data_IF_155269721290
#
_entry.id   IF_155269721290
#
_cell.length_a   1.000
_cell.length_b   1.000
_cell.length_c   1.000
_cell.angle_alpha   90.00
_cell.angle_beta   90.00
_cell.angle_gamma   90.00
#
_symmetry.space_group_name_H-M   'P 1'
#
loop_
_entity.id
_entity.type
_entity.pdbx_description
1 polymer ?
#
# COMPACT_ATOMS: atom_id res chain seq x y z
N UNK A 1 -6.11 -8.91 -0.74
CA UNK A 1 -4.86 -9.39 -0.46
C UNK A 1 -5.05 -10.84 0.21
N UNK A 2 -5.04 -11.73 -0.37
CA UNK A 2 -4.66 -13.19 -0.15
C UNK A 2 -3.58 -13.94 0.08
N UNK A 3 -3.88 -14.87 0.87
CA UNK A 3 -2.86 -15.62 1.02
C UNK A 3 -2.54 -17.58 1.03
N UNK A 4 -1.65 -17.95 0.24
CA UNK A 4 -1.78 -19.15 -0.07
C UNK A 4 -1.24 -19.95 0.88
N UNK A 5 -2.01 -21.34 1.56
CA UNK A 5 -1.13 -22.26 2.45
C UNK A 5 -0.28 -23.08 1.63
N UNK A 6 0.68 -23.37 1.94
CA UNK A 6 1.55 -24.23 0.72
C UNK A 6 0.87 -25.76 1.47
N UNK A 7 0.54 -25.65 2.90
CA UNK A 7 0.91 -27.39 3.34
C UNK A 7 -0.86 -27.85 3.14
N UNK A 8 -2.39 -26.87 3.33
CA UNK A 8 -3.52 -27.08 2.88
C UNK A 8 -3.60 -27.24 1.32
N UNK A 9 -3.04 -26.67 0.70
CA UNK A 9 -2.79 -26.11 -0.94
C UNK A 9 -3.89 -25.80 -0.88
N UNK A 10 -4.55 -24.06 -0.17
CA UNK A 10 -5.50 -23.63 0.19
C UNK A 10 -5.68 -21.94 -0.07
N UNK A 11 -5.78 -21.21 -0.17
CA UNK A 11 -5.95 -20.13 -0.37
C UNK A 11 -7.24 -19.50 0.65
N UNK A 12 -6.52 -18.34 1.49
CA UNK A 12 -7.63 -17.66 2.42
C UNK A 12 -7.64 -16.35 2.12
N UNK A 13 -9.01 -15.35 1.78
CA UNK A 13 -8.53 -14.09 1.53
C UNK A 13 -9.22 -13.13 3.43
N UNK A 14 -7.57 -12.38 3.00
CA UNK A 14 -7.22 -12.11 3.93
C UNK A 14 -8.05 -10.66 4.00
N UNK A 15 -8.78 -10.25 3.01
CA UNK A 15 -9.32 -8.50 3.13
C UNK A 15 -9.35 -7.97 1.87
N UNK A 16 -9.70 -6.39 1.61
CA UNK A 16 -10.12 -6.20 0.27
C UNK A 16 -11.77 -6.58 -0.65
N UNK A 17 -11.78 -5.20 -1.08
CA UNK A 17 -13.30 -5.27 -1.78
C UNK A 17 -13.12 -6.49 -2.62
N UNK A 18 -14.39 -7.16 -2.81
CA UNK A 18 -14.83 -8.04 -4.33
C UNK A 18 -14.86 -7.73 -5.29
N UNK A 19 -14.75 -6.15 -5.69
CA UNK A 19 -15.11 -5.26 -6.82
C UNK A 19 -13.76 -5.29 -7.76
N UNK A 20 -13.16 -4.85 -9.24
CA UNK A 20 -12.57 -4.35 -10.22
C UNK A 20 -12.01 -2.97 -9.65
N UNK A 21 -12.48 -2.26 -9.09
CA UNK A 21 -12.00 -0.69 -8.41
C UNK A 21 -12.79 -0.66 -6.69
N UNK A 22 -12.17 -0.86 -5.89
CA UNK A 22 -12.54 -0.61 -4.79
C UNK A 22 -11.74 0.44 -4.23
N UNK A 23 -12.89 1.63 -3.96
CA UNK A 23 -12.35 2.77 -2.93
C UNK A 23 -10.81 2.78 -2.07
N UNK A 24 -11.17 1.92 -1.19
CA UNK A 24 -10.61 2.07 -0.13
C UNK A 24 -10.77 2.55 0.86
N UNK A 25 -10.37 2.35 1.76
CA UNK A 25 -10.84 2.86 3.25
C UNK A 25 -9.29 3.80 4.15
N UNK A 26 -8.69 4.90 3.85
CA UNK A 26 -7.70 5.57 4.52
C UNK A 26 -7.87 5.57 5.56
N UNK A 27 -8.71 6.25 6.62
CA UNK A 27 -8.75 6.21 7.91
C UNK A 27 -7.07 7.72 8.50
N UNK A 28 -7.11 7.23 9.44
CA UNK A 28 -6.24 8.66 9.79
C UNK A 28 -4.50 7.66 9.64
N UNK A 29 -4.04 8.82 9.06
CA UNK A 29 -2.80 8.22 8.38
C UNK A 29 -1.56 8.28 9.95
N UNK A 30 -1.18 6.90 9.79
CA UNK A 30 0.19 6.55 10.95
C UNK A 30 -1.24 5.92 11.71
N UNK A 31 -2.35 5.34 11.84
CA UNK A 31 -3.25 4.60 12.74
C UNK A 31 -3.66 3.48 11.98
N UNK A 32 -3.38 2.69 12.60
CA UNK A 32 -4.01 1.07 11.70
C UNK A 32 -5.58 0.90 13.08
N UNK A 33 -6.03 0.40 11.83
CA UNK A 33 -7.33 -0.46 11.86
C UNK A 33 -8.20 -1.39 11.05
N UNK A 34 -8.63 -1.87 11.54
CA UNK A 34 -9.19 -3.14 10.93
C UNK A 34 -10.15 -2.54 9.54
N UNK A 35 -10.89 -1.43 9.98
CA UNK A 35 -11.46 -1.07 8.51
C UNK A 35 -10.53 -0.21 7.73
N UNK A 36 -9.23 0.14 7.97
CA UNK A 36 -7.89 0.41 6.76
C UNK A 36 -8.31 -0.50 6.01
N UNK A 37 -8.30 -0.07 4.36
CA UNK A 37 -8.03 -0.81 4.04
C UNK A 37 -7.30 0.13 1.94
N UNK A 38 -6.35 -0.29 1.59
CA UNK A 38 -5.84 0.30 0.57
C UNK A 38 -6.82 0.10 -1.01
N UNK A 39 -6.91 1.16 -1.91
CA UNK A 39 -7.05 0.97 -2.67
C UNK A 39 -7.31 -0.05 -3.72
N UNK A 40 -7.92 -0.58 -4.60
CA UNK A 40 -7.50 -1.76 -5.36
C UNK A 40 -6.92 -1.16 -6.88
N UNK A 41 -6.15 -1.57 -7.06
CA UNK A 41 -4.92 -1.73 -7.95
C UNK A 41 -4.31 -2.64 -8.53
N UNK A 42 -4.56 -2.38 -9.94
CA UNK A 42 -4.16 -3.38 -11.15
C UNK A 42 -2.92 -3.48 -11.73
N UNK A 43 -2.12 -2.28 -11.65
CA UNK A 43 -0.94 -1.89 -12.34
C UNK A 43 0.17 -2.22 -11.38
N UNK A 44 1.52 -3.03 -10.97
CA UNK A 44 2.49 -2.93 -10.44
C UNK A 44 2.42 -1.84 -9.48
N UNK A 45 1.86 -2.43 -8.10
CA UNK A 45 2.39 -1.49 -7.05
C UNK A 45 3.84 -2.26 -6.93
N UNK A 46 5.24 -1.31 -6.10
CA UNK A 46 6.26 -2.12 -5.41
C UNK A 46 5.17 -2.67 -3.97
N UNK A 47 5.34 -3.88 -3.70
CA UNK A 47 5.73 -4.79 -2.90
C UNK A 47 6.54 -5.63 -2.24
N UNK A 48 6.81 -5.48 -1.02
CA UNK A 48 7.92 -6.07 0.14
C UNK A 48 7.63 -6.33 1.31
N UNK A 49 8.09 -7.45 1.88
CA UNK A 49 8.14 -7.95 3.59
C UNK A 49 9.41 -6.89 3.87
N UNK A 50 9.13 -6.70 5.36
CA UNK A 50 10.30 -5.97 5.76
C UNK A 50 10.70 -7.42 7.19
N UNK A 51 11.42 -6.97 7.69
CA UNK A 51 12.62 -8.16 8.51
C UNK A 51 11.28 -8.38 9.56
N UNK A 52 10.70 -7.59 10.31
CA UNK A 52 9.73 -8.85 11.19
C UNK A 52 8.71 -9.43 10.49
N UNK A 53 8.49 -9.63 9.28
CA UNK A 53 7.30 -10.15 8.26
C UNK A 53 6.19 -9.31 7.76
N UNK A 54 5.92 -7.99 8.28
CA UNK A 54 5.04 -7.41 7.58
C UNK A 54 4.83 -6.96 6.85
N UNK A 55 3.80 -6.44 5.66
CA UNK A 55 3.68 -6.48 4.43
C UNK A 55 3.81 -4.97 3.89
N UNK A 56 4.66 -4.70 3.12
CA UNK A 56 4.51 -3.23 2.40
C UNK A 56 3.79 -2.64 1.01
N UNK A 57 3.46 -1.62 0.95
CA UNK A 57 3.08 -1.78 -0.49
C UNK A 57 3.04 -0.20 -0.54
N UNK A 58 3.54 -0.18 -2.17
CA UNK A 58 3.74 1.60 -2.35
C UNK A 58 3.09 1.73 -3.89
N UNK A 59 2.14 3.11 -3.80
CA UNK A 59 2.06 3.17 -5.72
C UNK A 59 1.16 1.94 -6.29
N UNK A 60 1.11 1.93 -7.46
CA UNK A 60 0.15 1.65 -8.02
C UNK A 60 -0.71 2.49 -8.90
N UNK A 61 -1.40 1.56 -9.73
CA UNK A 61 -2.24 2.72 -10.64
C UNK A 61 -4.02 1.70 -10.77
N UNK A 62 -5.27 2.41 -10.40
CA UNK A 62 -6.55 1.77 -10.94
C UNK A 62 -6.82 3.13 -11.67
N UNK A 63 -6.99 3.44 -13.14
CA UNK A 63 -7.44 5.07 -13.40
C UNK A 63 -6.29 5.65 -12.99
N UNK A 64 -6.14 6.40 -11.85
CA UNK A 64 -5.04 7.11 -11.54
C UNK A 64 -3.86 6.62 -10.67
N UNK A 65 -2.51 7.21 -11.26
CA UNK A 65 -1.50 6.74 -10.39
C UNK A 65 -1.45 6.80 -8.60
N UNK A 66 -0.46 6.25 -7.97
CA UNK A 66 -1.03 6.37 -6.39
C UNK A 66 0.68 6.49 -5.73
N UNK A 67 0.39 7.35 -4.92
CA UNK A 67 1.83 7.83 -4.15
C UNK A 67 1.74 7.65 -2.42
N UNK A 68 1.03 6.18 -2.43
CA UNK A 68 0.39 6.43 -0.97
C UNK A 68 1.37 4.63 -0.61
N UNK A 69 1.79 5.15 0.51
CA UNK A 69 2.28 3.85 1.25
C UNK A 69 1.53 3.17 2.11
N UNK A 70 1.69 1.72 2.37
CA UNK A 70 0.69 1.52 3.19
C UNK A 70 1.92 0.14 3.70
N UNK A 71 1.60 0.02 5.19
CA UNK A 71 1.94 -1.53 6.15
C UNK A 71 0.63 -2.28 6.26
N UNK A 72 0.87 -3.46 6.11
CA UNK A 72 -0.13 -4.33 6.47
C UNK A 72 0.61 -5.46 7.86
N UNK A 73 0.57 -5.16 8.91
CA UNK A 73 0.84 -5.80 10.32
C UNK A 73 0.37 -7.15 10.38
N UNK A 74 1.57 -8.04 10.39
CA UNK A 74 0.59 -9.65 10.01
C UNK A 74 0.29 -10.05 11.75
N UNK A 75 0.71 -9.49 12.74
CA UNK A 75 0.55 -9.81 14.32
C UNK A 75 -1.27 -9.41 13.94
N UNK A 76 -1.74 -8.47 13.43
CA UNK A 76 -3.24 -8.07 14.25
C UNK A 76 -3.91 -7.97 12.69
N UNK A 77 -3.80 -8.25 11.76
CA UNK A 77 -4.16 -8.79 10.45
C UNK A 77 -4.59 -6.82 9.49
N UNK A 78 -4.15 -5.54 10.12
CA UNK A 78 -4.91 -4.43 9.71
C UNK A 78 -3.62 -3.84 9.02
N UNK A 79 -4.30 -2.93 7.98
CA UNK A 79 -3.37 -1.95 7.73
C UNK A 79 -3.17 -0.59 8.39
N UNK A 80 -2.38 -0.02 7.99
CA UNK A 80 -1.85 1.07 8.00
C UNK A 80 -1.28 2.07 7.02
N UNK A 81 -2.39 3.01 6.78
CA UNK A 81 -1.54 4.47 5.81
C UNK A 81 -0.66 5.16 6.13
N UNK A 82 0.54 4.62 5.73
CA UNK A 82 2.09 5.27 6.64
C UNK A 82 2.40 6.67 5.53
N UNK A 83 2.15 6.87 4.72
CA UNK A 83 2.58 7.67 3.65
C UNK A 83 1.84 8.33 2.60
N UNK A 84 2.01 9.52 1.80
CA UNK A 84 1.42 9.69 0.17
C UNK A 84 0.19 10.46 0.38
N UNK A 85 -0.54 10.34 -0.91
CA UNK A 85 -1.53 11.02 -0.36
C UNK A 85 -2.74 9.88 -0.94
N UNK A 86 -3.89 10.34 -0.10
CA UNK A 86 -5.08 9.26 -0.95
C UNK A 86 -5.80 9.67 -2.17
N UNK A 87 -4.89 10.94 -2.85
CA UNK A 87 -5.72 10.84 -3.96
C UNK A 87 -4.81 10.50 -5.00
N UNK A 88 -4.91 10.19 -6.48
CA UNK A 88 -4.03 9.84 -6.86
C UNK A 88 -3.13 11.18 -7.44
N UNK A 89 -2.67 10.87 -9.07
CA UNK A 89 -1.69 11.96 -9.58
C UNK A 89 -1.13 13.01 -8.89
N UNK A 90 -0.79 12.86 -7.05
CA UNK A 90 0.45 13.77 -6.81
C UNK A 90 1.55 13.60 -7.39
N UNK A 91 2.43 15.07 -7.65
CA UNK A 91 3.25 15.37 -8.08
C UNK A 91 4.59 15.31 -7.32
N UNK A 92 4.32 14.96 -6.04
CA UNK A 92 5.41 14.31 -4.79
C UNK A 92 5.73 16.28 -4.54
N UNK A 93 6.86 15.77 -2.87
CA UNK A 93 7.43 16.71 -2.51
C UNK A 93 8.97 16.70 -2.45
N UNK A 94 9.79 17.22 -3.25
CA UNK A 94 11.35 16.97 -3.19
C UNK A 94 12.04 17.86 -2.13
N UNK A 95 12.42 16.76 -1.08
CA UNK A 95 13.57 18.21 -0.36
C UNK A 95 15.28 18.49 -1.03
N UNK A 96 15.74 18.05 0.13
CA UNK A 96 17.28 18.62 -0.56
C UNK A 96 17.98 16.99 -0.79
N UNK A 97 18.76 16.90 -1.71
CA UNK A 97 19.05 15.60 -2.03
C UNK A 97 20.03 15.11 -1.24
N UNK A 98 19.64 13.52 -0.23
CA UNK A 98 20.38 12.61 0.23
C UNK A 98 19.97 13.44 1.95
N UNK A 99 18.96 14.02 2.39
CA UNK A 99 18.49 14.67 3.46
C UNK A 99 17.21 13.94 3.49
N UNK A 100 16.94 13.25 5.03
CA UNK A 100 15.65 12.84 5.01
C UNK A 100 14.73 13.51 5.72
N UNK A 101 13.31 14.27 5.17
CA UNK A 101 12.52 15.07 6.18
C UNK A 101 10.94 14.60 5.91
N UNK A 102 10.54 14.93 7.03
CA UNK A 102 8.76 14.44 7.09
C UNK A 102 8.03 14.54 5.44
N UNK A 103 8.72 16.36 5.20
CA UNK A 103 7.59 16.43 4.06
C UNK A 103 7.90 16.21 2.70
N UNK A 104 8.90 15.06 3.01
CA UNK A 104 9.42 14.64 1.32
C UNK A 104 8.72 13.46 1.23
N UNK A 105 7.58 13.57 -0.45
CA UNK A 105 6.84 12.43 -0.56
C UNK A 105 7.30 12.08 -2.08
N UNK A 106 7.67 10.81 -2.46
CA UNK A 106 7.73 10.61 -4.22
C UNK A 106 6.65 11.12 -4.96
N UNK A 107 6.39 11.28 -5.94
CA UNK A 107 5.52 11.33 -7.06
C UNK A 107 4.75 10.16 -7.20
N UNK A 108 3.69 10.08 -7.83
CA UNK A 108 2.52 9.05 -8.08
C UNK A 108 3.52 8.30 -9.04
N UNK A 109 3.38 7.04 -9.06
CA UNK A 109 3.96 6.03 -9.75
C UNK A 109 3.42 4.86 -9.78
N UNK A 110 3.29 4.12 -11.18
CA UNK A 110 3.04 2.82 -11.21
C UNK A 110 3.73 2.18 -12.38
N UNK A 111 3.66 1.01 -12.62
CA UNK A 111 5.34 -0.18 -13.33
C UNK A 111 6.49 -0.46 -12.64
N UNK A 112 6.62 -0.25 -10.94
CA UNK A 112 7.60 -0.10 -10.20
C UNK A 112 7.71 -2.03 -10.31
N UNK A 113 8.78 -1.87 -11.10
CA UNK A 113 9.71 -3.20 -10.75
C UNK A 113 10.70 -3.03 -9.38
N UNK A 114 9.78 -3.90 -8.29
CA UNK A 114 10.32 -4.54 -7.03
C UNK A 114 11.63 -5.09 -7.23
N UNK A 115 12.76 -4.44 -6.62
CA UNK A 115 13.55 -5.33 -6.85
C UNK A 115 13.95 -5.57 -5.48
#
# INVERSE_FOLDING_TARGET
LWCFDPTLEQWAWMGGGQGLSWAGHYGIKGMSSPDNLPRGRGYAPAMWCDAVGDLWLFGGQSGDEYNDLWKYEMTNGSWTWMHGDSTGLSTGSYGIIGVADPSNEPPCRSEIIGT
#
